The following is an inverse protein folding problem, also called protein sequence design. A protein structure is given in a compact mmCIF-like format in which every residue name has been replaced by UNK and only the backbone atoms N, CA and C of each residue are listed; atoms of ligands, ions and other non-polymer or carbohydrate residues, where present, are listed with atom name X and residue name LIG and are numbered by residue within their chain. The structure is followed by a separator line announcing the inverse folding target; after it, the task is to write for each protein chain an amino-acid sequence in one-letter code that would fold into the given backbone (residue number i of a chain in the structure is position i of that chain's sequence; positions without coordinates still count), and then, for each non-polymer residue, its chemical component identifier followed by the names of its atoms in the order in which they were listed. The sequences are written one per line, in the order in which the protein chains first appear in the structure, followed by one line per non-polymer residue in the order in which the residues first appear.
data_IF_517210317669
#
_entry.id   IF_517210317669
#
_cell.length_a   1.000
_cell.length_b   1.000
_cell.length_c   1.000
_cell.angle_alpha   90.00
_cell.angle_beta   90.00
_cell.angle_gamma   90.00
#
_symmetry.space_group_name_H-M   'P 1'
#
loop_
_entity.id
_entity.type
_entity.pdbx_description
1 polymer ?
#
# COMPACT_ATOMS: atom_id res chain seq x y z
N UNK A 1 3.70 17.65 -17.59
CA UNK A 1 3.28 17.41 -16.08
C UNK A 1 2.57 15.93 -16.67
N UNK A 2 2.82 14.62 -15.78
CA UNK A 2 2.35 13.71 -15.57
C UNK A 2 0.81 13.66 -15.55
N UNK A 3 0.25 12.79 -16.30
CA UNK A 3 -1.61 12.52 -16.16
C UNK A 3 -1.54 11.77 -14.86
N UNK A 4 -1.78 10.74 -15.29
CA UNK A 4 -1.91 9.34 -14.36
C UNK A 4 -0.50 8.60 -13.86
N UNK A 5 -0.46 7.86 -12.48
CA UNK A 5 0.71 7.09 -12.74
C UNK A 5 0.46 6.22 -11.64
N UNK A 6 0.81 4.36 -12.16
CA UNK A 6 0.39 3.36 -11.46
C UNK A 6 1.86 3.26 -10.65
N UNK A 7 1.55 3.07 -9.22
CA UNK A 7 2.92 2.42 -8.38
C UNK A 7 3.31 1.45 -7.90
N UNK A 8 4.10 0.52 -7.79
CA UNK A 8 4.53 -0.37 -7.66
C UNK A 8 4.36 -0.50 -5.98
N UNK A 9 3.33 -1.55 -5.74
CA UNK A 9 3.18 -1.42 -3.85
C UNK A 9 4.42 -2.51 -3.43
N UNK A 10 4.96 -3.38 -4.26
CA UNK A 10 5.97 -4.18 -3.82
C UNK A 10 7.00 -3.43 -3.24
N UNK A 11 7.37 -2.62 -4.38
CA UNK A 11 8.58 -1.90 -3.99
C UNK A 11 8.25 -1.10 -2.52
N UNK A 12 7.23 -0.21 -2.50
CA UNK A 12 6.95 -0.40 -1.17
C UNK A 12 6.85 -0.62 0.61
N UNK A 13 6.46 -2.01 -0.08
CA UNK A 13 6.51 -3.21 0.88
C UNK A 13 7.82 -3.65 1.27
N UNK A 14 8.92 -3.64 -0.02
CA UNK A 14 10.41 -4.07 -0.01
C UNK A 14 11.05 -2.93 1.10
N UNK A 15 10.81 -1.40 0.59
CA UNK A 15 11.68 -0.56 0.73
C UNK A 15 11.24 0.20 2.16
N UNK A 16 10.27 0.48 2.15
CA UNK A 16 9.23 1.39 2.99
C UNK A 16 9.17 2.63 2.44
N UNK A 17 8.25 3.91 3.11
CA UNK A 17 8.49 4.62 2.03
C UNK A 17 9.49 5.56 2.64
N UNK A 18 10.41 6.12 1.30
CA UNK A 18 11.85 6.07 1.64
C UNK A 18 12.31 7.09 0.29
N UNK A 19 13.41 7.85 0.52
CA UNK A 19 14.52 7.96 -0.91
C UNK A 19 14.47 9.84 -1.15
N UNK A 20 14.21 10.40 -0.29
CA UNK A 20 14.60 11.48 -0.14
C UNK A 20 15.36 12.24 0.91
N UNK A 21 16.53 12.87 0.24
CA UNK A 21 17.62 13.05 0.98
C UNK A 21 16.84 14.52 2.00
N UNK A 22 17.19 14.26 3.34
CA UNK A 22 16.61 15.45 4.42
C UNK A 22 15.28 15.51 4.86
N UNK A 23 14.62 14.29 4.20
CA UNK A 23 13.33 13.93 4.50
C UNK A 23 12.73 12.98 5.60
N UNK A 24 11.71 12.94 6.13
CA UNK A 24 11.41 11.93 7.84
C UNK A 24 11.07 10.85 6.29
N UNK A 25 11.92 9.41 6.44
CA UNK A 25 11.34 8.21 6.10
C UNK A 25 10.42 7.18 6.95
N UNK A 26 9.82 6.26 6.49
CA UNK A 26 9.39 5.17 7.12
C UNK A 26 10.34 3.48 6.37
N UNK A 27 10.63 2.94 7.51
CA UNK A 27 11.06 1.33 7.04
C UNK A 27 9.95 0.96 6.48
N UNK A 28 10.12 -0.18 5.76
CA UNK A 28 9.25 -1.56 5.14
C UNK A 28 8.36 -1.87 6.33
N UNK A 29 6.85 -2.42 6.25
CA UNK A 29 6.50 -2.40 6.94
C UNK A 29 5.93 -4.03 7.21
N UNK A 30 5.76 -3.79 8.48
CA UNK A 30 5.74 -5.59 9.47
C UNK A 30 4.10 -5.84 9.67
N UNK A 31 3.40 -4.66 9.86
CA UNK A 31 1.92 -5.20 10.06
C UNK A 31 1.24 -4.73 9.26
N UNK A 32 -0.17 -5.00 8.47
CA UNK A 32 -0.78 -4.78 7.83
C UNK A 32 -1.50 -3.21 8.09
N UNK A 33 -1.62 -2.85 9.11
CA UNK A 33 -1.94 -1.62 9.09
C UNK A 33 -0.74 -0.59 9.04
N UNK A 34 0.36 -0.68 9.55
CA UNK A 34 1.69 -0.06 9.01
C UNK A 34 1.94 -0.33 7.51
N UNK A 35 1.18 -1.12 6.51
CA UNK A 35 1.94 -1.00 5.36
C UNK A 35 0.18 -0.40 5.06
N UNK A 36 -1.68 -0.06 5.30
CA UNK A 36 -2.30 0.74 4.60
C UNK A 36 -2.09 1.98 5.15
N UNK A 37 -1.23 2.19 6.60
CA UNK A 37 -0.90 3.77 6.90
C UNK A 37 -0.06 4.32 5.50
N UNK A 38 0.99 3.72 5.29
CA UNK A 38 2.36 4.14 4.75
C UNK A 38 1.45 4.00 2.85
N UNK A 39 1.13 3.49 2.44
CA UNK A 39 -0.21 3.84 1.21
C UNK A 39 -0.73 4.54 1.51
N UNK A 40 -1.45 5.77 2.44
CA UNK A 40 -2.24 6.51 2.52
C UNK A 40 -1.24 7.52 2.77
N UNK A 41 -0.25 7.81 3.50
CA UNK A 41 1.00 8.97 3.35
C UNK A 41 1.41 8.94 1.60
N UNK A 42 1.69 7.59 1.02
CA UNK A 42 2.51 8.21 0.01
C UNK A 42 1.43 8.57 -0.72
N UNK A 43 -0.17 7.98 -1.03
CA UNK A 43 -0.64 8.65 -1.89
C UNK A 43 -1.08 10.43 -1.64
N UNK A 44 -1.10 10.80 -0.16
CA UNK A 44 -1.10 12.24 0.33
C UNK A 44 0.48 12.91 -0.16
N UNK A 45 1.80 12.25 -0.19
CA UNK A 45 2.27 13.01 -0.76
C UNK A 45 2.96 13.41 -2.05
N UNK A 46 2.29 12.30 -2.69
CA UNK A 46 2.80 12.10 -4.35
C UNK A 46 1.43 12.51 -5.09
N UNK A 47 0.15 13.56 -4.69
CA UNK A 47 -0.55 14.17 -4.84
C UNK A 47 -0.08 15.13 -5.83
N UNK A 48 0.75 15.29 -5.45
CA UNK A 48 1.35 17.23 -6.29
C UNK A 48 2.12 16.90 -7.57
N UNK A 49 2.81 15.46 -7.48
CA UNK A 49 3.91 14.80 -8.58
C UNK A 49 3.05 14.67 -9.86
N UNK A 50 1.87 14.52 -9.68
CA UNK A 50 0.97 14.30 -11.13
C UNK A 50 -0.77 14.77 -11.40
N UNK A 51 -0.80 15.00 -12.10
CA UNK A 51 -2.37 16.03 -12.61
C UNK A 51 -3.50 15.23 -11.85
N UNK A 52 -3.04 14.03 -11.82
CA UNK A 52 -4.68 13.26 -12.26
C UNK A 52 -4.55 12.11 -11.24
N UNK A 53 -4.94 10.60 -11.79
CA UNK A 53 -5.49 9.45 -10.73
C UNK A 53 -4.00 9.12 -10.29
N UNK A 54 -3.72 8.68 -8.85
CA UNK A 54 -2.82 7.74 -8.34
C UNK A 54 -2.95 6.28 -7.84
N UNK A 55 -2.59 5.35 -8.74
CA UNK A 55 -2.91 3.99 -8.46
C UNK A 55 -2.11 2.79 -7.98
N UNK A 56 -2.62 2.02 -7.59
CA UNK A 56 -1.81 0.81 -6.63
C UNK A 56 -2.16 -0.36 -7.82
N UNK A 57 -1.85 -1.61 -7.91
CA UNK A 57 -2.47 -2.72 -8.07
C UNK A 57 -1.95 -4.02 -7.30
N UNK A 58 -3.19 -5.07 -7.67
CA UNK A 58 -2.54 -5.96 -6.58
C UNK A 58 -2.57 -6.25 -4.75
N UNK A 59 -3.29 -4.99 -4.57
CA UNK A 59 -3.41 -4.77 -3.47
C UNK A 59 -4.07 -6.19 -2.40
N UNK A 60 -4.85 -6.64 -3.06
CA UNK A 60 -5.25 -7.65 -1.73
C UNK A 60 -4.15 -8.92 -2.08
N UNK A 61 -3.51 -9.34 -3.17
CA UNK A 61 -2.92 -10.17 -3.26
C UNK A 61 -1.70 -9.98 -1.78
N UNK A 62 -0.99 -8.52 -2.56
CA UNK A 62 0.47 -7.79 -2.22
C UNK A 62 -0.03 -7.91 -0.54
N UNK A 63 -1.06 -7.89 -0.08
CA UNK A 63 -1.63 -7.23 1.53
C UNK A 63 -1.81 -8.39 2.16
N UNK A 64 -2.16 -9.51 1.64
CA UNK A 64 -2.80 -11.15 2.16
C UNK A 64 -1.67 -11.77 3.22
N UNK A 65 -0.51 -11.19 2.89
CA UNK A 65 0.20 -12.01 3.69
C UNK A 65 0.90 -11.83 5.33
N UNK A 66 0.39 -10.25 5.22
CA UNK A 66 0.10 -9.51 6.71
C UNK A 66 -1.07 -10.43 7.21
N UNK A 67 -2.11 -10.33 7.10
CA UNK A 67 -3.26 -11.00 7.40
C UNK A 67 -2.77 -12.26 8.19
N UNK A 68 -2.08 -13.13 7.25
CA UNK A 68 -1.26 -14.46 7.56
C UNK A 68 -0.45 -14.46 8.74
N UNK A 69 0.54 -13.59 8.31
CA UNK A 69 1.69 -13.67 9.73
C UNK A 69 1.24 -13.12 10.70
N UNK A 70 0.46 -11.77 10.95
CA UNK A 70 -0.37 -11.38 12.23
C UNK A 70 -1.94 -12.44 12.63
N UNK A 71 -1.84 -13.64 12.13
CA UNK A 71 -2.90 -14.14 12.66
C UNK A 71 -4.30 -13.46 13.12
N UNK A 72 -4.89 -12.27 12.06
CA UNK A 72 -5.56 -11.79 12.07
C UNK A 72 -6.84 -12.26 11.73
N UNK A 73 -7.99 -12.12 12.91
CA UNK A 73 -9.55 -12.26 12.16
C UNK A 73 -10.33 -11.58 11.39
N UNK A 74 -11.36 -11.55 11.39
CA UNK A 74 -12.49 -10.73 10.22
C UNK A 74 -12.12 -9.19 10.70
N UNK A 75 -12.82 -9.50 12.22
CA UNK A 75 -13.10 -7.83 12.87
C UNK A 75 -11.84 -7.63 12.64
N UNK A 76 -10.80 -7.29 13.17
CA UNK A 76 -9.58 -6.37 13.11
C UNK A 76 -8.85 -6.06 11.55
N UNK A 77 -9.40 -6.90 10.78
CA UNK A 77 -9.11 -7.11 9.05
C UNK A 77 -10.44 -6.10 8.46
N UNK A 78 -11.55 -5.85 8.72
CA UNK A 78 -12.17 -5.09 8.89
C UNK A 78 -12.21 -4.10 8.91
N UNK A 79 -11.56 -3.53 10.41
CA UNK A 79 -11.50 -2.50 11.54
C UNK A 79 -10.09 -2.11 10.43
N UNK A 80 -8.91 -2.67 10.25
CA UNK A 80 -8.08 -1.90 9.70
C UNK A 80 -8.15 -1.22 7.92
N UNK A 81 -8.90 -2.30 7.41
CA UNK A 81 -9.73 -1.87 6.00
C UNK A 81 -10.87 -0.52 6.49
N UNK A 82 -11.45 -0.57 7.26
CA UNK A 82 -12.05 0.94 7.75
C UNK A 82 -11.37 2.09 8.09
N UNK A 83 -10.60 1.95 8.40
CA UNK A 83 -9.29 3.11 8.83
C UNK A 83 -8.71 3.61 7.99
N UNK A 84 -8.19 2.76 7.03
CA UNK A 84 -7.63 2.33 5.53
C UNK A 84 -8.45 3.53 4.89
N UNK A 85 -10.10 3.04 4.30
CA UNK A 85 -11.25 4.09 3.82
C UNK A 85 -10.97 5.28 4.23
N UNK A 86 -11.15 5.37 5.60
CA UNK A 86 -11.52 6.77 5.96
C UNK A 86 -10.24 7.76 6.22
N UNK A 87 -8.96 7.43 6.27
CA UNK A 87 -7.97 7.83 6.21
C UNK A 87 -7.43 8.26 4.82
N UNK A 88 -8.01 7.54 3.59
CA UNK A 88 -7.54 7.84 2.05
C UNK A 88 -8.39 8.83 1.47
N UNK A 89 -9.63 9.12 2.44
CA UNK A 89 -10.54 10.01 1.86
C UNK A 89 -11.29 11.35 2.66
N UNK A 90 -10.30 11.42 3.51
CA UNK A 90 -10.14 12.92 4.29
C UNK A 90 -8.82 13.51 4.31
N UNK A 91 -8.87 14.76 3.34
CA UNK A 91 -8.21 15.90 2.45
C UNK A 91 -7.55 16.28 4.23
N UNK A 92 -5.85 16.22 4.08
CA UNK A 92 -5.00 16.20 5.14
C UNK A 92 -4.78 18.00 5.16
N UNK A 93 -4.63 18.54 4.37
CA UNK A 93 -4.10 20.27 4.61
C UNK A 93 -5.66 20.47 3.80
N UNK A 94 -5.95 21.56 4.75
CA UNK A 94 -7.14 22.81 4.10
C UNK A 94 -6.51 23.50 2.88
N UNK A 95 -7.80 23.58 2.12
CA UNK A 95 -7.96 23.95 1.11
C UNK A 95 -7.46 22.85 -0.28
N UNK A 96 -7.05 21.48 -0.04
CA UNK A 96 -6.66 20.54 -1.07
C UNK A 96 -7.74 19.74 -1.05
N UNK A 97 -8.09 19.16 -2.41
CA UNK A 97 -8.99 18.14 -2.14
C UNK A 97 -7.71 16.80 -1.99
N UNK A 98 -8.68 15.74 -1.50
CA UNK A 98 -8.62 14.53 -1.21
C UNK A 98 -7.72 13.69 -2.93
N UNK A 99 -6.33 12.92 -2.94
CA UNK A 99 -5.50 12.72 -3.72
C UNK A 99 -7.23 11.59 -4.77
N UNK A 100 -7.21 12.31 -5.91
CA UNK A 100 -7.73 10.71 -6.30
C UNK A 100 -7.33 9.35 -6.71
N UNK A 101 -7.71 8.37 -6.26
CA UNK A 101 -6.69 6.84 -6.01
C UNK A 101 -7.86 5.95 -6.45
N UNK A 102 -7.07 4.75 -7.10
CA UNK A 102 -7.01 3.62 -7.62
C UNK A 102 -6.90 2.72 -6.89
N UNK A 103 -7.83 1.07 -6.69
CA UNK A 103 -7.22 0.54 -6.08
C UNK A 103 -8.03 -1.10 -6.88
N UNK A 104 -6.78 -1.19 -7.35
CA UNK A 104 -7.12 -3.03 -8.22
C UNK A 104 -7.12 -4.38 -7.33
N UNK A 105 -7.93 -4.95 -7.05
CA UNK A 105 -7.84 -6.07 -5.99
C UNK A 105 -7.90 -7.31 -7.26
N UNK A 106 -7.43 -8.18 -7.30
CA UNK A 106 -7.08 -9.56 -7.48
C UNK A 106 -7.96 -10.68 -7.88
N UNK A 107 -8.50 -10.67 -6.41
CA UNK A 107 -9.62 -11.72 -6.03
C UNK A 107 -9.48 -12.85 -5.64
N UNK A 108 -8.21 -13.53 -6.89
CA UNK A 108 -7.37 -14.72 -7.03
C UNK A 108 -5.98 -14.30 -6.99
N UNK A 109 -5.19 -14.84 -6.80
CA UNK A 109 -3.29 -14.56 -6.77
C UNK A 109 -3.88 -14.52 -8.39
N UNK A 110 -2.48 -13.70 -9.35
CA UNK A 110 -2.64 -13.74 -10.47
C UNK A 110 -1.61 -15.17 -10.74
N UNK A 111 -0.99 -15.50 -11.62
CA UNK A 111 -0.30 -16.48 -12.62
C UNK A 111 1.25 -15.82 -12.18
N UNK A 112 0.90 -14.24 -12.15
CA UNK A 112 2.30 -13.66 -12.38
C UNK A 112 2.95 -13.24 -10.90
N UNK A 113 1.99 -13.31 -9.86
CA UNK A 113 2.69 -13.35 -8.47
C UNK A 113 2.38 -14.90 -7.79
N UNK A 114 1.95 -15.83 -8.03
CA UNK A 114 2.09 -16.92 -7.62
C UNK A 114 3.02 -17.47 -7.11
N UNK A 115 4.10 -17.50 -7.70
CA UNK A 115 5.82 -18.19 -7.30
C UNK A 115 6.25 -17.32 -6.44
N UNK A 116 6.04 -16.20 -6.70
CA UNK A 116 6.72 -15.13 -6.03
C UNK A 116 6.77 -15.20 -4.69
N UNK A 117 8.04 -15.18 -3.71
CA UNK A 117 8.18 -14.60 -2.25
C UNK A 117 7.24 -13.38 -1.76
N UNK A 118 6.72 -14.26 -0.82
CA UNK A 118 5.79 -13.27 0.08
C UNK A 118 6.88 -12.42 0.60
N UNK A 119 6.69 -11.01 0.61
CA UNK A 119 7.34 -10.11 1.13
C UNK A 119 6.61 -9.35 2.70
N UNK A 120 7.32 -9.83 4.12
CA UNK A 120 7.20 -8.91 5.36
C UNK A 120 8.52 -8.38 5.69
N UNK A 121 8.25 -7.25 6.06
CA UNK A 121 9.39 -6.06 6.28
C UNK A 121 10.16 -6.04 6.07
N UNK A 122 10.29 -5.96 4.12
CA UNK A 122 11.39 -5.37 3.75
C UNK A 122 12.27 -6.58 3.24
N UNK A 123 11.51 -7.91 3.87
CA UNK A 123 11.94 -9.31 3.53
C UNK A 123 11.25 -10.38 2.84
N UNK A 124 12.25 -10.83 2.03
CA UNK A 124 11.30 -12.03 1.04
C UNK A 124 11.23 -13.24 2.06
N UNK A 125 10.19 -14.00 1.72
CA UNK A 125 10.41 -15.42 2.37
C UNK A 125 9.90 -16.72 1.58
N UNK A 126 10.21 -17.57 2.25
CA UNK A 126 10.17 -19.17 1.69
C UNK A 126 9.07 -19.26 1.08
N UNK A 127 7.88 -19.30 1.88
CA UNK A 127 6.59 -19.04 1.22
C UNK A 127 6.30 -18.20 -0.10
N UNK A 128 5.70 -18.37 -0.82
CA UNK A 128 5.04 -17.22 -2.19
C UNK A 128 3.35 -17.52 -1.73
N UNK A 129 3.21 -16.25 -2.90
CA UNK A 129 2.15 -16.23 -2.68
C UNK A 129 0.91 -17.09 -3.38
N UNK A 130 1.16 -18.37 -3.81
CA UNK A 130 0.28 -19.35 -3.78
C UNK A 130 -0.32 -20.37 -2.53
#
# INVERSE_FOLDING_TARGET
SIYCVGWDLEDILKQGFKGVEGKVESAAPKHLRSALGQIVNFFYTLQGEAAGAQAISSFDTLLAPFIRYDNMNYKEIKQALQEFVFNINIPTRVGFQTPFTNITMDLHVPSILKDHPVIIGGVEKDETYS
#
